data_IF_115773265757
#
_entry.id   IF_115773265757
#
_cell.length_a   1.000
_cell.length_b   1.000
_cell.length_c   1.000
_cell.angle_alpha   90.00
_cell.angle_beta   90.00
_cell.angle_gamma   90.00
#
_symmetry.space_group_name_H-M   'P 1'
#
loop_
_entity.id
_entity.type
_entity.pdbx_description
1 polymer ?
#
# COMPACT_ATOMS: atom_id res chain seq x y z
N UNK A 1 34.50 -55.74 47.63
CA UNK A 1 35.04 -56.90 46.44
C UNK A 1 35.32 -55.74 45.80
N UNK A 2 36.56 -55.60 44.42
CA UNK A 2 37.67 -55.89 45.34
C UNK A 2 38.91 -55.06 44.20
N UNK A 3 39.42 -54.71 45.18
CA UNK A 3 40.92 -54.11 44.04
C UNK A 3 42.12 -54.56 44.52
N UNK A 4 43.12 -54.94 43.31
CA UNK A 4 44.55 -55.02 43.93
C UNK A 4 44.99 -54.15 42.13
N UNK A 5 45.88 -53.85 42.14
CA UNK A 5 47.23 -53.43 43.02
C UNK A 5 48.18 -52.35 42.34
N UNK A 6 48.84 -51.18 42.36
CA UNK A 6 49.68 -51.13 43.22
C UNK A 6 51.65 -51.42 42.13
N UNK A 7 52.24 -50.32 42.51
CA UNK A 7 52.61 -48.92 42.81
C UNK A 7 53.98 -48.66 42.41
N UNK A 8 54.54 -47.57 42.15
CA UNK A 8 56.08 -47.02 42.52
C UNK A 8 56.75 -46.98 41.39
N UNK A 9 57.91 -46.47 41.27
CA UNK A 9 58.75 -45.50 42.26
C UNK A 9 59.50 -44.43 41.76
N UNK A 10 59.89 -43.07 42.49
CA UNK A 10 61.06 -42.61 42.97
C UNK A 10 62.31 -41.95 41.53
N UNK A 11 63.16 -41.29 41.38
CA UNK A 11 63.79 -40.21 42.41
C UNK A 11 64.34 -39.38 41.50
N UNK A 12 64.57 -37.72 41.81
CA UNK A 12 65.44 -36.91 43.07
C UNK A 12 66.16 -36.52 41.91
N UNK A 13 66.41 -34.93 42.47
CA UNK A 13 67.79 -33.92 42.29
C UNK A 13 67.47 -33.07 41.80
N UNK A 14 68.26 -31.43 42.11
CA UNK A 14 69.06 -30.88 43.18
C UNK A 14 69.27 -29.56 42.66
N UNK A 15 68.71 -28.24 43.26
CA UNK A 15 69.63 -26.91 43.33
C UNK A 15 69.81 -26.44 41.39
N UNK A 16 70.24 -25.02 41.77
CA UNK A 16 70.40 -23.78 42.41
C UNK A 16 69.98 -23.00 41.31
N UNK A 17 70.46 -21.42 41.05
CA UNK A 17 70.30 -20.73 42.18
C UNK A 17 69.81 -18.80 41.79
N UNK A 18 69.04 -18.41 42.75
CA UNK A 18 68.91 -17.24 43.00
C UNK A 18 67.72 -15.73 41.99
N UNK A 19 67.65 -15.14 41.94
CA UNK A 19 66.08 -14.38 41.91
C UNK A 19 66.21 -13.03 41.17
N UNK A 20 64.92 -12.34 40.45
CA UNK A 20 64.25 -11.96 39.92
C UNK A 20 62.86 -11.19 40.20
N UNK A 21 62.45 -9.74 40.00
CA UNK A 21 61.59 -8.98 40.32
C UNK A 21 60.07 -9.17 40.25
N UNK A 22 59.44 -9.05 40.49
CA UNK A 22 58.07 -9.05 40.38
C UNK A 22 57.40 -8.07 39.64
N UNK A 23 57.02 -8.29 38.16
CA UNK A 23 56.19 -7.34 37.41
C UNK A 23 54.48 -7.30 37.46
N UNK A 24 53.98 -6.26 36.94
CA UNK A 24 52.65 -6.33 37.18
C UNK A 24 51.78 -6.99 36.02
N UNK A 25 51.05 -7.35 36.51
CA UNK A 25 49.91 -8.29 35.45
C UNK A 25 49.43 -7.15 34.44
N UNK A 26 49.58 -7.79 33.03
CA UNK A 26 49.14 -6.26 32.14
C UNK A 26 47.52 -7.04 31.90
N UNK A 27 46.15 -6.26 32.01
CA UNK A 27 45.03 -6.11 30.98
C UNK A 27 45.16 -5.13 30.04
N UNK A 28 45.04 -6.05 28.76
CA UNK A 28 45.12 -5.59 27.55
C UNK A 28 43.79 -6.14 26.85
N UNK A 29 43.29 -6.84 26.80
CA UNK A 29 42.61 -8.09 25.78
C UNK A 29 40.63 -6.90 25.83
N UNK A 30 40.60 -6.24 26.45
CA UNK A 30 39.24 -5.85 26.71
C UNK A 30 39.05 -4.55 25.91
N UNK A 31 40.01 -3.66 26.32
CA UNK A 31 39.90 -2.39 25.21
C UNK A 31 39.80 -2.66 24.08
N UNK A 32 40.66 -2.78 23.75
CA UNK A 32 40.66 -2.99 21.44
C UNK A 32 39.34 -3.61 20.95
N UNK A 33 38.85 -4.78 21.53
CA UNK A 33 37.47 -5.08 21.24
C UNK A 33 36.20 -4.22 21.54
N UNK A 34 36.96 -3.20 22.43
CA UNK A 34 35.43 -2.31 22.91
C UNK A 34 35.73 -1.47 21.52
N UNK A 35 37.23 -0.52 21.38
CA UNK A 35 37.56 0.31 20.78
C UNK A 35 37.18 -0.21 19.22
N UNK A 36 37.12 -1.21 18.63
CA UNK A 36 36.57 -1.55 17.51
C UNK A 36 35.19 -1.56 17.35
N UNK A 37 34.32 -1.95 18.24
CA UNK A 37 32.96 -1.90 18.99
C UNK A 37 32.71 -0.33 18.42
N UNK A 38 33.08 0.20 19.06
CA UNK A 38 32.60 1.75 19.13
C UNK A 38 33.40 2.46 17.58
N UNK A 39 34.53 1.45 16.93
CA UNK A 39 34.60 2.40 15.85
C UNK A 39 33.90 2.33 14.51
N UNK A 40 33.47 0.67 14.91
CA UNK A 40 32.16 -0.16 13.75
C UNK A 40 30.92 0.66 14.06
N UNK A 41 30.30 1.29 15.40
CA UNK A 41 29.41 2.33 15.50
C UNK A 41 28.98 3.33 14.94
N UNK A 42 30.58 3.92 15.02
CA UNK A 42 30.61 5.06 14.45
C UNK A 42 30.75 5.60 12.91
N UNK A 43 31.73 4.66 12.25
CA UNK A 43 31.13 4.30 11.35
C UNK A 43 30.13 3.95 10.26
N UNK A 44 29.35 2.88 10.93
CA UNK A 44 27.93 2.92 10.24
C UNK A 44 26.89 3.66 10.50
N UNK A 45 27.20 4.94 11.53
CA UNK A 45 26.33 6.02 12.04
C UNK A 45 26.68 6.94 10.90
N UNK A 46 28.18 7.15 10.38
CA UNK A 46 28.47 8.35 9.62
C UNK A 46 27.79 7.80 8.75
N UNK A 47 28.08 6.65 7.90
CA UNK A 47 27.47 6.25 6.64
C UNK A 47 26.29 6.43 6.63
N UNK A 48 25.49 6.14 7.52
CA UNK A 48 24.51 6.68 7.41
C UNK A 48 24.14 8.04 7.19
N UNK A 49 24.58 8.84 7.86
CA UNK A 49 24.83 10.05 8.16
C UNK A 49 25.27 11.07 6.84
N UNK A 50 26.28 10.19 5.99
CA UNK A 50 26.48 10.55 4.63
C UNK A 50 25.52 10.25 3.53
N UNK A 51 24.64 9.10 3.64
CA UNK A 51 23.64 8.90 2.85
C UNK A 51 22.58 9.85 2.46
N UNK A 52 22.53 10.68 3.62
CA UNK A 52 21.55 11.25 4.02
C UNK A 52 21.61 13.26 3.40
N UNK A 53 23.12 12.86 3.18
CA UNK A 53 24.02 14.15 2.73
C UNK A 53 24.09 13.97 0.88
N UNK A 54 23.44 12.71 0.44
CA UNK A 54 23.64 12.70 -1.13
C UNK A 54 22.30 13.02 -1.27
N UNK A 55 22.18 13.39 -2.69
CA UNK A 55 21.07 13.97 -3.46
C UNK A 55 20.31 12.63 -4.15
N UNK A 56 18.75 12.77 -3.79
CA UNK A 56 18.38 11.28 -4.00
C UNK A 56 18.90 11.05 -5.32
N UNK A 57 18.64 9.79 -5.54
CA UNK A 57 18.77 9.06 -6.96
C UNK A 57 17.60 8.32 -8.24
N UNK A 58 16.55 8.00 -6.64
CA UNK A 58 15.21 6.89 -7.55
C UNK A 58 14.35 7.79 -6.78
N UNK A 59 13.63 8.17 -7.26
CA UNK A 59 11.97 8.68 -6.96
C UNK A 59 11.17 7.77 -7.23
N UNK A 60 10.27 7.38 -5.76
CA UNK A 60 8.76 6.34 -6.11
C UNK A 60 7.94 7.50 -5.59
N UNK A 61 7.09 7.78 -7.18
CA UNK A 61 5.99 8.36 -7.22
C UNK A 61 4.54 7.34 -6.72
N UNK A 62 4.21 7.60 -5.22
CA UNK A 62 3.33 6.53 -5.02
C UNK A 62 2.34 7.09 -5.48
N UNK A 63 1.34 7.06 -6.08
CA UNK A 63 -0.07 7.61 -6.77
C UNK A 63 -0.97 7.15 -6.32
N UNK A 64 -1.97 7.54 -5.49
CA UNK A 64 -3.55 7.65 -4.99
C UNK A 64 -4.88 8.22 -5.67
N UNK A 65 -5.57 8.58 -5.40
CA UNK A 65 -6.74 9.29 -5.21
C UNK A 65 -6.37 10.48 -4.78
N UNK A 66 -6.07 10.40 -3.70
CA UNK A 66 -6.10 10.89 -1.99
C UNK A 66 -7.36 11.13 -1.66
N UNK A 67 -7.60 12.08 -0.23
CA UNK A 67 -8.57 12.37 0.28
C UNK A 67 -8.37 13.26 1.27
N UNK A 68 -9.38 14.42 1.45
CA UNK A 68 -9.50 15.86 1.87
C UNK A 68 -8.75 15.59 3.43
N UNK A 69 -8.01 16.43 3.76
CA UNK A 69 -7.57 16.26 5.14
C UNK A 69 -8.01 16.99 6.26
N UNK A 70 -8.59 17.71 5.82
CA UNK A 70 -9.79 18.44 6.60
C UNK A 70 -11.20 18.78 5.86
N UNK A 71 -12.13 19.65 6.22
CA UNK A 71 -14.06 19.23 6.41
C UNK A 71 -13.92 20.65 5.03
N UNK A 72 -12.64 21.35 4.86
CA UNK A 72 -12.36 22.74 4.07
C UNK A 72 -12.18 22.03 2.94
N UNK A 73 -10.95 21.12 2.33
CA UNK A 73 -10.31 20.82 1.11
C UNK A 73 -12.11 19.32 0.38
N UNK A 74 -13.17 19.43 1.41
CA UNK A 74 -13.80 18.40 0.41
C UNK A 74 -14.28 19.00 -0.97
N UNK A 75 -14.53 20.35 -0.78
CA UNK A 75 -14.91 21.50 -1.92
C UNK A 75 -14.14 21.15 -3.35
N UNK A 76 -12.71 20.61 -3.28
CA UNK A 76 -11.49 21.15 -4.07
C UNK A 76 -11.11 19.87 -4.62
N UNK A 77 -11.26 18.92 -3.83
CA UNK A 77 -10.96 17.09 -4.04
C UNK A 77 -12.28 16.84 -4.82
N UNK A 78 -13.85 17.34 -4.08
CA UNK A 78 -14.79 17.03 -5.26
C UNK A 78 -14.84 17.83 -6.65
N UNK A 79 -14.45 19.07 -6.74
CA UNK A 79 -14.37 19.59 -8.34
C UNK A 79 -13.39 19.35 -8.69
N UNK A 80 -11.47 18.68 -8.10
CA UNK A 80 -10.92 17.99 -9.27
C UNK A 80 -11.48 16.35 -9.94
N UNK A 81 -11.95 15.84 -8.75
CA UNK A 81 -12.97 14.32 -9.23
C UNK A 81 -13.64 14.62 -10.26
N UNK A 82 -15.14 15.61 -10.06
CA UNK A 82 -15.48 15.89 -11.19
C UNK A 82 -14.90 16.44 -12.68
N UNK A 83 -13.78 17.00 -12.31
CA UNK A 83 -13.07 17.29 -13.58
C UNK A 83 -12.44 16.20 -14.22
N UNK A 84 -12.62 15.38 -13.65
CA UNK A 84 -11.33 14.21 -14.23
C UNK A 84 -12.27 13.60 -14.91
N UNK A 85 -11.43 13.41 -16.22
CA UNK A 85 -12.43 13.06 -17.75
C UNK A 85 -12.13 11.62 -17.78
N UNK A 86 -11.17 11.07 -17.21
CA UNK A 86 -10.55 9.62 -17.57
C UNK A 86 -11.48 8.99 -16.36
N UNK A 87 -11.86 9.16 -14.86
CA UNK A 87 -13.09 9.00 -14.14
C UNK A 87 -14.34 8.59 -15.13
N UNK A 88 -14.94 10.23 -15.18
CA UNK A 88 -15.97 10.12 -16.16
C UNK A 88 -15.88 11.09 -16.86
N UNK A 89 -16.65 11.11 -18.29
CA UNK A 89 -16.76 12.08 -19.35
C UNK A 89 -18.75 12.52 -18.75
N UNK A 90 -18.92 14.31 -18.64
CA UNK A 90 -20.17 14.66 -18.24
C UNK A 90 -20.44 15.79 -19.69
N UNK A 91 -21.92 15.96 -19.88
CA UNK A 91 -21.97 16.75 -20.83
C UNK A 91 -21.62 18.20 -20.04
N UNK A 92 -20.71 19.57 -20.90
CA UNK A 92 -20.67 20.21 -20.64
C UNK A 92 -19.41 20.88 -19.43
N UNK A 93 -18.60 19.42 -18.81
CA UNK A 93 -18.09 18.85 -17.68
C UNK A 93 -17.63 19.97 -17.05
N UNK A 94 -16.81 21.07 -17.81
CA UNK A 94 -16.12 21.88 -17.00
C UNK A 94 -17.31 23.13 -16.43
N UNK A 95 -18.61 23.26 -16.76
CA UNK A 95 -19.61 24.17 -16.17
C UNK A 95 -20.42 23.15 -15.05
N UNK A 96 -20.75 21.66 -15.04
CA UNK A 96 -21.58 20.88 -14.25
C UNK A 96 -20.49 20.42 -13.50
N UNK A 97 -19.17 20.24 -13.35
CA UNK A 97 -18.10 19.43 -12.23
C UNK A 97 -18.50 20.54 -11.33
N UNK A 98 -18.27 21.81 -10.76
CA UNK A 98 -18.71 23.17 -10.76
C UNK A 98 -19.61 22.71 -9.45
N UNK A 99 -21.23 22.83 -10.54
CA UNK A 99 -21.98 22.85 -9.88
C UNK A 99 -22.56 21.51 -9.26
N UNK A 100 -21.63 20.25 -9.21
CA UNK A 100 -22.10 18.55 -8.77
C UNK A 100 -21.30 19.10 -7.54
N UNK A 101 -19.99 19.04 -7.46
CA UNK A 101 -18.74 19.17 -6.78
C UNK A 101 -19.68 20.14 -5.31
N UNK A 102 -19.88 21.65 -5.81
CA UNK A 102 -20.66 22.51 -4.89
C UNK A 102 -21.90 21.99 -3.76
N UNK A 103 -22.59 21.54 -4.95
CA UNK A 103 -24.03 20.59 -4.25
C UNK A 103 -23.67 19.15 -3.33
N UNK A 104 -22.54 18.46 -3.76
CA UNK A 104 -22.51 17.36 -2.97
C UNK A 104 -21.53 17.69 -1.89
N UNK A 105 -20.95 18.80 -1.65
CA UNK A 105 -19.79 19.48 -0.71
C UNK A 105 -20.55 19.30 0.68
N UNK A 106 -21.69 19.45 1.12
CA UNK A 106 -22.32 19.44 2.34
C UNK A 106 -22.18 18.19 2.82
N UNK A 107 -22.95 16.92 1.86
CA UNK A 107 -22.68 15.58 2.70
C UNK A 107 -21.73 15.20 2.56
N UNK A 108 -20.77 15.27 1.93
CA UNK A 108 -19.19 14.55 1.94
C UNK A 108 -18.59 15.07 3.04
N UNK A 109 -19.03 16.76 3.26
CA UNK A 109 -18.19 17.14 4.86
C UNK A 109 -18.88 16.70 6.32
N UNK A 110 -20.20 16.55 6.12
CA UNK A 110 -20.87 15.08 6.97
C UNK A 110 -20.48 14.03 7.11
N UNK A 111 -20.09 13.52 6.10
CA UNK A 111 -19.38 11.90 5.98
C UNK A 111 -17.84 12.00 6.72
N UNK A 112 -17.45 12.65 5.95
CA UNK A 112 -15.91 13.65 7.29
C UNK A 112 -15.96 13.83 8.37
N UNK A 113 -17.10 14.84 8.67
CA UNK A 113 -16.98 14.91 10.45
C UNK A 113 -17.25 14.04 10.81
N UNK A 114 -18.11 12.90 10.46
CA UNK A 114 -18.52 11.66 10.92
C UNK A 114 -17.61 10.67 11.39
N UNK A 115 -15.88 10.83 10.96
CA UNK A 115 -14.67 9.87 10.96
C UNK A 115 -13.57 10.67 11.28
N UNK A 116 -13.90 12.20 12.21
CA UNK A 116 -12.91 12.51 12.76
C UNK A 116 -12.01 14.03 12.27
N UNK A 117 -13.09 14.31 10.84
CA UNK A 117 -12.88 15.80 10.38
C UNK A 117 -12.38 15.23 9.04
N UNK A 118 -12.09 14.66 8.69
CA UNK A 118 -11.16 14.10 7.30
C UNK A 118 -10.68 12.82 6.74
N UNK A 119 -9.65 12.72 5.49
CA UNK A 119 -9.19 11.54 5.54
C UNK A 119 -7.56 11.07 6.00
N UNK A 120 -7.54 9.93 6.52
CA UNK A 120 -5.80 9.70 7.31
C UNK A 120 -5.28 9.45 6.12
N UNK A 121 -5.46 9.14 4.89
CA UNK A 121 -4.83 8.46 3.68
C UNK A 121 -3.31 9.08 3.98
N UNK A 122 -3.17 10.75 3.51
CA UNK A 122 -1.86 11.28 3.51
C UNK A 122 -0.70 10.99 4.88
N UNK A 123 -1.23 10.72 5.66
CA UNK A 123 -0.54 10.28 7.33
C UNK A 123 -0.14 8.91 7.00
N UNK A 124 -0.98 7.62 6.43
CA UNK A 124 -0.79 6.13 6.05
C UNK A 124 0.40 6.28 4.99
N UNK A 125 -0.30 7.19 3.79
CA UNK A 125 0.94 6.99 2.66
C UNK A 125 2.63 7.45 3.02
N UNK A 126 2.49 8.68 3.78
CA UNK A 126 4.33 8.73 4.27
C UNK A 126 4.48 7.97 5.47
N UNK A 127 3.69 7.38 6.34
CA UNK A 127 4.30 6.55 6.91
C UNK A 127 4.37 5.08 6.51
N UNK A 128 3.90 4.52 5.34
CA UNK A 128 3.96 3.57 4.22
C UNK A 128 5.44 3.72 3.07
N UNK A 129 5.46 5.02 2.94
CA UNK A 129 6.68 5.37 1.91
C UNK A 129 7.89 5.47 2.56
N UNK A 130 7.89 5.95 4.10
CA UNK A 130 9.05 5.98 4.94
C UNK A 130 9.68 4.37 5.53
N UNK A 131 8.55 3.81 5.61
CA UNK A 131 9.37 2.13 5.54
C UNK A 131 9.92 1.69 4.57
N UNK A 132 8.94 2.21 3.52
CA UNK A 132 9.19 1.77 2.16
C UNK A 132 10.87 1.84 1.59
N UNK A 133 10.92 3.17 1.59
CA UNK A 133 12.68 3.85 1.54
C UNK A 133 13.61 3.20 2.40
N UNK A 134 13.43 3.06 4.05
CA UNK A 134 14.15 2.43 4.93
C UNK A 134 14.72 1.35 4.82
N UNK A 135 13.70 0.39 4.08
CA UNK A 135 14.24 -0.82 3.77
C UNK A 135 15.02 -0.65 2.23
N UNK A 136 14.71 -0.14 1.18
CA UNK A 136 14.87 0.19 -0.35
C UNK A 136 16.77 0.17 -0.14
N UNK A 137 16.84 1.17 0.73
CA UNK A 137 18.08 2.21 1.12
C UNK A 137 19.02 0.77 1.24
N UNK A 138 18.78 -0.08 1.84
CA UNK A 138 19.46 -1.44 2.27
C UNK A 138 19.30 -2.53 1.26
N UNK A 139 17.66 -3.07 0.66
CA UNK A 139 17.60 -3.79 -0.17
C UNK A 139 18.81 -3.33 -1.53
N UNK A 140 18.41 -2.11 -2.06
CA UNK A 140 18.82 -1.63 -3.04
C UNK A 140 20.20 -0.55 -3.00
N UNK A 141 21.29 -0.50 -2.82
CA UNK A 141 22.01 0.10 -2.21
C UNK A 141 22.76 0.96 -3.63
N UNK A 142 22.95 0.32 -4.63
CA UNK A 142 23.28 0.84 -5.97
C UNK A 142 22.19 2.04 -6.52
N UNK A 143 20.94 2.02 -6.20
CA UNK A 143 20.13 2.74 -6.85
C UNK A 143 19.42 3.91 -5.80
N UNK A 144 20.35 3.57 -4.06
CA UNK A 144 20.48 4.98 -3.20
C UNK A 144 20.70 6.02 -3.47
N UNK A 145 20.28 6.90 -3.00
CA UNK A 145 19.30 7.09 -2.08
C UNK A 145 18.35 7.17 -2.77
N UNK A 146 17.05 6.61 -2.10
CA UNK A 146 15.64 6.60 -2.85
C UNK A 146 14.77 7.36 -1.54
N UNK A 147 13.64 8.30 -2.90
CA UNK A 147 12.81 9.17 -1.84
C UNK A 147 11.44 9.05 -2.42
N UNK A 148 10.82 8.90 -1.56
CA UNK A 148 9.17 8.78 -1.75
C UNK A 148 8.62 9.92 -2.23
N UNK A 149 7.41 10.50 -3.10
CA UNK A 149 6.77 11.47 -3.30
C UNK A 149 5.65 10.73 -3.57
N UNK A 150 4.15 11.76 -2.63
CA UNK A 150 3.37 11.61 -2.92
C UNK A 150 2.56 12.30 -4.12
N UNK A 151 1.66 11.47 -4.80
CA UNK A 151 1.23 11.92 -5.51
C UNK A 151 -0.48 11.72 -6.09
N UNK A 152 -1.35 12.40 -5.17
CA UNK A 152 -2.11 12.52 -5.76
C UNK A 152 -3.42 13.15 -6.45
N UNK A 153 -4.41 12.84 -6.97
CA UNK A 153 -5.08 13.04 -8.09
C UNK A 153 -5.70 13.77 -7.53
N UNK A 154 -6.30 14.30 -6.24
CA UNK A 154 -7.69 15.15 -6.13
C UNK A 154 -7.39 16.11 -4.56
N UNK A 155 -6.40 15.54 -4.37
CA UNK A 155 -5.66 16.78 -3.43
C UNK A 155 -4.77 16.90 -3.30
N UNK A 156 -3.61 17.59 -2.25
CA UNK A 156 -2.44 18.51 -2.57
C UNK A 156 -1.69 17.09 -1.69
N UNK A 157 -0.18 16.80 -1.84
CA UNK A 157 0.48 16.95 -2.77
C UNK A 157 -0.26 16.34 -4.20
N UNK A 158 -0.29 17.02 -4.87
CA UNK A 158 -1.02 16.61 -6.69
C UNK A 158 0.14 16.09 -7.59
N UNK A 159 -0.71 14.97 -8.21
CA UNK A 159 0.28 14.39 -9.37
C UNK A 159 1.31 15.13 -9.71
N UNK A 160 0.57 16.40 -10.29
CA UNK A 160 1.65 17.38 -11.13
C UNK A 160 2.74 17.94 -10.21
N UNK A 161 2.30 18.26 -8.72
CA UNK A 161 3.06 19.04 -8.23
C UNK A 161 4.10 17.94 -7.16
N UNK A 162 4.37 17.12 -7.69
CA UNK A 162 4.84 15.78 -7.11
C UNK A 162 5.94 15.47 -8.45
N UNK A 163 5.34 15.85 -9.40
CA UNK A 163 6.73 14.98 -10.93
C UNK A 163 7.34 17.31 -10.69
N UNK A 164 6.77 18.15 -10.57
CA UNK A 164 7.55 19.27 -10.05
C UNK A 164 9.23 19.24 -9.14
N UNK A 165 8.45 18.25 -7.98
CA UNK A 165 9.68 18.49 -6.73
C UNK A 165 10.57 17.28 -7.44
N UNK A 166 9.96 16.06 -8.38
CA UNK A 166 10.99 15.21 -8.73
C UNK A 166 11.77 15.61 -9.73
N UNK A 167 11.42 16.32 -10.60
CA UNK A 167 12.33 17.10 -11.91
C UNK A 167 13.25 18.37 -11.11
N UNK A 168 12.66 19.00 -10.03
CA UNK A 168 13.69 19.83 -9.61
C UNK A 168 14.89 19.29 -8.95
N UNK A 169 13.82 18.23 -8.15
CA UNK A 169 15.46 17.29 -7.16
C UNK A 169 15.82 16.16 -8.30
N UNK A 170 15.79 16.30 -9.19
CA UNK A 170 16.68 15.96 -10.62
C UNK A 170 17.72 14.59 -10.21
N UNK A 171 16.31 13.79 -10.42
CA UNK A 171 16.57 12.13 -10.28
C UNK A 171 17.01 11.72 -11.26
N UNK A 172 17.73 10.62 -11.19
CA UNK A 172 18.10 9.70 -12.07
C UNK A 172 17.02 8.78 -13.05
N UNK A 173 16.03 8.30 -12.16
CA UNK A 173 15.29 7.07 -11.84
C UNK A 173 13.79 7.82 -11.27
N UNK A 174 12.74 7.63 -11.82
CA UNK A 174 11.31 7.17 -11.92
C UNK A 174 10.30 6.28 -11.87
N UNK A 175 9.71 6.08 -10.44
CA UNK A 175 8.66 5.02 -10.74
C UNK A 175 7.51 5.36 -9.93
N UNK A 176 6.93 5.71 -11.30
CA UNK A 176 5.24 5.44 -10.89
C UNK A 176 4.50 4.21 -10.46
N UNK A 177 4.20 4.53 -9.01
CA UNK A 177 4.11 3.16 -8.12
C UNK A 177 2.56 3.30 -7.97
N UNK A 178 1.59 2.63 -8.45
CA UNK A 178 0.17 2.79 -7.86
C UNK A 178 0.32 2.18 -6.32
N UNK A 179 -0.47 2.71 -5.73
CA UNK A 179 -1.18 2.31 -4.47
C UNK A 179 -2.40 1.49 -4.85
N UNK A 180 -2.88 0.95 -5.62
CA UNK A 180 -4.25 0.53 -6.13
C UNK A 180 -3.35 -1.04 -6.28
N UNK A 181 -3.67 -1.90 -5.70
CA UNK A 181 -3.02 -3.19 -5.96
C UNK A 181 -3.84 -3.71 -7.21
N UNK A 182 -4.78 -3.71 -7.30
CA UNK A 182 -5.81 -4.07 -8.91
C UNK A 182 -6.07 -2.97 -9.24
N UNK A 183 -5.35 -2.75 -10.80
CA UNK A 183 -5.71 -1.99 -11.64
C UNK A 183 -7.37 -1.71 -12.01
N UNK A 184 -7.50 -0.66 -12.26
CA UNK A 184 -8.62 0.29 -12.80
C UNK A 184 -8.73 1.53 -14.39
N UNK A 185 -8.93 1.82 -14.99
CA UNK A 185 -8.61 2.89 -15.67
C UNK A 185 -9.06 3.80 -14.98
N UNK A 186 -10.06 3.86 -14.34
CA UNK A 186 -10.62 5.13 -13.14
C UNK A 186 -9.75 5.30 -12.28
N UNK A 187 -8.97 4.25 -11.44
CA UNK A 187 -8.15 5.20 -10.89
C UNK A 187 -6.32 4.74 -11.22
N UNK A 188 -5.81 3.78 -11.52
CA UNK A 188 -3.86 3.80 -11.77
C UNK A 188 -4.28 4.50 -13.31
N UNK A 189 -4.94 4.21 -14.00
CA UNK A 189 -5.62 4.69 -15.08
C UNK A 189 -5.50 6.49 -15.68
N UNK A 190 -6.30 6.93 -14.72
CA UNK A 190 -6.28 8.74 -14.81
C UNK A 190 -5.12 9.11 -13.93
N UNK A 191 -4.80 8.36 -13.04
CA UNK A 191 -3.34 8.89 -12.61
C UNK A 191 -2.05 8.61 -13.70
N UNK A 192 -1.64 7.85 -14.17
CA UNK A 192 -0.65 7.56 -15.06
C UNK A 192 -1.11 8.56 -16.41
N UNK A 193 -2.03 8.55 -16.57
CA UNK A 193 -2.89 9.95 -17.34
C UNK A 193 -2.53 10.97 -17.00
N UNK A 194 -2.03 11.32 -15.66
CA UNK A 194 -2.19 12.53 -15.27
C UNK A 194 -0.68 12.81 -15.52
N UNK A 195 0.49 11.65 -15.80
CA UNK A 195 1.70 11.97 -16.08
C UNK A 195 2.04 12.57 -17.18
N UNK A 196 1.25 11.47 -17.57
CA UNK A 196 1.71 12.06 -19.48
C UNK A 196 1.18 13.61 -20.26
N UNK A 197 -0.08 13.51 -19.07
CA UNK A 197 -0.94 14.47 -19.11
C UNK A 197 0.36 15.98 -18.93
N UNK A 198 0.79 16.06 -17.94
CA UNK A 198 1.71 16.80 -17.06
C UNK A 198 3.02 17.38 -18.17
N UNK A 199 3.56 16.33 -19.19
CA UNK A 199 4.74 16.60 -19.89
C UNK A 199 4.05 16.80 -20.81
N UNK A 200 3.28 16.68 -21.87
CA UNK A 200 2.63 16.97 -22.81
C UNK A 200 1.91 18.54 -23.10
N UNK A 201 1.57 19.12 -21.40
CA UNK A 201 1.22 20.45 -20.98
C UNK A 201 2.49 21.43 -21.14
N UNK A 202 3.15 20.80 -20.45
CA UNK A 202 4.58 21.65 -20.20
C UNK A 202 5.30 21.52 -21.50
N UNK A 203 4.94 20.77 -22.10
CA UNK A 203 5.73 20.79 -23.76
C UNK A 203 7.20 20.71 -23.49
N UNK A 204 7.51 19.36 -22.32
CA UNK A 204 8.79 18.92 -21.94
C UNK A 204 8.69 17.31 -22.14
N UNK A 205 10.41 17.27 -22.59
CA UNK A 205 10.68 15.73 -21.79
C UNK A 205 10.65 15.38 -20.58
N UNK A 206 11.01 14.14 -20.15
CA UNK A 206 11.52 14.30 -18.74
C UNK A 206 12.85 14.10 -18.75
N UNK A 207 13.57 15.12 -17.44
CA UNK A 207 15.21 14.87 -17.44
C UNK A 207 15.07 13.41 -16.61
N UNK A 208 14.32 12.93 -16.08
CA UNK A 208 14.64 11.37 -15.35
C UNK A 208 13.76 10.46 -15.85
N UNK A 209 14.23 9.09 -16.34
CA UNK A 209 14.17 7.83 -16.57
C UNK A 209 12.67 7.41 -16.00
N UNK A 210 11.17 7.27 -16.36
CA UNK A 210 10.22 6.93 -15.87
C UNK A 210 10.21 5.16 -16.29
N UNK A 211 9.84 4.80 -15.25
CA UNK A 211 8.99 3.36 -15.36
C UNK A 211 8.01 3.26 -14.77
N UNK A 212 7.07 2.36 -14.18
CA UNK A 212 5.86 1.92 -13.71
C UNK A 212 5.62 0.80 -12.93
N UNK A 213 5.11 0.77 -12.05
CA UNK A 213 4.61 -0.50 -11.33
C UNK A 213 3.07 0.07 -11.11
N UNK A 214 2.34 -1.01 -12.10
CA UNK A 214 0.85 -0.02 -12.83
C UNK A 214 0.06 -1.29 -11.74
N UNK A 215 0.31 -2.11 -11.23
CA UNK A 215 -0.38 -3.59 -10.39
C UNK A 215 0.07 -4.63 -10.14
N UNK A 216 -0.34 -4.94 -8.78
CA UNK A 216 0.25 -5.88 -8.09
C UNK A 216 -0.62 -6.88 -6.81
N UNK A 217 -1.86 -7.32 -7.70
CA UNK A 217 -2.97 -7.76 -7.16
C UNK A 217 -3.21 -9.13 -6.52
N UNK A 218 -1.55 -9.74 -6.59
CA UNK A 218 -1.41 -11.22 -6.35
C UNK A 218 -0.27 -11.09 -5.66
N UNK A 219 0.55 -10.16 -5.03
CA UNK A 219 1.70 -10.12 -4.24
C UNK A 219 1.60 -10.78 -2.73
N UNK A 220 3.01 -11.44 -2.42
CA UNK A 220 2.93 -12.34 -1.68
C UNK A 220 2.47 -12.30 -0.45
N UNK A 221 3.18 -11.06 0.06
CA UNK A 221 3.08 -9.70 1.11
C UNK A 221 1.64 -9.42 1.59
N UNK A 222 1.18 -8.64 0.43
CA UNK A 222 -0.45 -8.50 0.30
C UNK A 222 -1.07 -9.27 0.80
N UNK A 223 -1.07 -10.72 0.23
CA UNK A 223 -1.94 -11.28 0.41
C UNK A 223 -1.75 -12.09 2.10
N UNK A 224 -0.82 -12.39 2.60
CA UNK A 224 -0.18 -12.70 3.81
C UNK A 224 -0.83 -11.34 4.92
N UNK A 225 -0.82 -9.99 4.36
CA UNK A 225 -1.38 -8.97 5.57
C UNK A 225 -2.91 -8.79 5.60
N UNK A 226 -3.59 -8.80 4.29
CA UNK A 226 -4.88 -9.65 4.57
C UNK A 226 -5.53 -10.55 4.88
N UNK A 227 -4.85 -11.95 5.00
CA UNK A 227 -4.79 -13.03 5.75
C UNK A 227 -4.88 -13.00 6.90
N UNK A 228 -3.43 -11.92 7.57
CA UNK A 228 -3.44 -12.38 8.82
C UNK A 228 -4.64 -11.21 10.04
N UNK A 229 -4.47 -9.66 8.77
CA UNK A 229 -5.94 -8.92 9.49
C UNK A 229 -7.36 -9.73 9.38
N UNK A 230 -7.49 -10.56 8.73
CA UNK A 230 -8.89 -11.70 8.83
C UNK A 230 -8.89 -12.82 9.90
N UNK A 231 -7.70 -13.17 10.17
CA UNK A 231 -7.41 -14.00 11.45
C UNK A 231 -7.84 -13.41 12.30
N UNK A 232 -6.64 -12.58 12.51
CA UNK A 232 -6.84 -11.63 13.57
C UNK A 232 -8.48 -10.76 13.86
N UNK A 233 -9.62 -10.53 13.37
CA UNK A 233 -11.07 -10.07 13.41
C UNK A 233 -11.75 -11.27 13.53
N UNK A 234 -11.17 -12.73 13.03
CA UNK A 234 -12.33 -13.51 13.08
C UNK A 234 -11.86 -13.96 14.94
N UNK A 235 -11.12 -13.80 15.19
CA UNK A 235 -10.50 -13.90 16.76
C UNK A 235 -11.44 -13.45 17.71
N UNK A 236 -11.91 -11.88 17.16
CA UNK A 236 -12.38 -11.32 17.80
C UNK A 236 -14.34 -11.83 17.94
N UNK A 237 -14.54 -12.53 16.79
CA UNK A 237 -15.82 -13.10 16.97
C UNK A 237 -16.07 -14.48 17.82
N UNK A 238 -17.34 -14.87 18.78
CA UNK A 238 -16.95 -15.77 20.34
C UNK A 238 -16.98 -16.83 19.01
N UNK A 239 -16.08 -17.92 20.31
CA UNK A 239 -15.50 -19.16 19.20
C UNK A 239 -16.58 -20.37 18.35
N UNK A 240 -18.04 -20.26 19.35
CA UNK A 240 -18.79 -21.42 18.70
C UNK A 240 -19.45 -20.51 17.65
N UNK A 241 -19.35 -19.29 17.32
CA UNK A 241 -19.72 -18.62 15.96
C UNK A 241 -18.51 -18.39 15.12
N UNK A 242 -17.99 -18.10 15.35
CA UNK A 242 -16.41 -18.55 14.16
C UNK A 242 -16.18 -18.73 13.00
N UNK A 243 -16.81 -20.39 13.45
CA UNK A 243 -16.78 -21.09 11.81
C UNK A 243 -18.20 -20.85 10.65
N UNK A 244 -19.25 -19.82 11.25
CA UNK A 244 -20.66 -19.46 10.46
C UNK A 244 -20.17 -18.07 9.85
N UNK A 245 -18.96 -17.55 10.56
CA UNK A 245 -18.75 -15.98 10.17
C UNK A 245 -18.57 -15.74 8.34
N UNK A 246 -19.20 -14.96 7.92
CA UNK A 246 -19.45 -15.03 5.92
C UNK A 246 -18.29 -13.75 5.94
N UNK A 247 -17.13 -13.91 5.36
CA UNK A 247 -16.46 -12.84 4.75
C UNK A 247 -16.57 -12.09 3.78
N UNK A 248 -17.26 -11.18 3.34
CA UNK A 248 -17.53 -10.28 2.52
C UNK A 248 -16.52 -8.80 2.35
N UNK A 249 -15.75 -9.84 1.24
CA UNK A 249 -14.71 -8.76 0.54
C UNK A 249 -15.32 -7.54 -0.40
N UNK A 250 -15.59 -6.47 0.20
CA UNK A 250 -16.07 -5.60 -0.02
C UNK A 250 -15.22 -4.63 -1.23
N UNK A 251 -15.54 -4.63 -2.44
CA UNK A 251 -14.47 -3.64 -3.14
C UNK A 251 -15.09 -2.57 -3.55
N UNK A 252 -14.68 -1.55 -4.09
CA UNK A 252 -15.51 0.00 -4.83
C UNK A 252 -16.40 -0.42 -5.71
N UNK A 253 -17.38 -0.81 -6.15
CA UNK A 253 -18.53 -0.94 -7.64
C UNK A 253 -17.91 0.09 -8.60
N UNK A 254 -17.62 -0.27 -10.01
CA UNK A 254 -17.59 0.50 -10.83
C UNK A 254 -19.55 0.46 -11.75
N UNK A 255 -19.48 1.61 -12.62
CA UNK A 255 -20.63 1.25 -13.60
C UNK A 255 -20.84 -0.03 -14.64
N UNK A 256 -21.90 -0.11 -14.65
CA UNK A 256 -21.26 -1.50 -16.31
C UNK A 256 -20.77 -0.90 -17.35
N UNK A 257 -20.56 0.73 -17.57
CA UNK A 257 -20.71 0.84 -19.14
C UNK A 257 -18.93 1.10 -19.07
N UNK A 258 -18.46 0.83 -17.29
CA UNK A 258 -16.63 0.82 -17.17
C UNK A 258 -16.62 -0.49 -17.36
N UNK A 259 -17.03 -1.24 -16.61
CA UNK A 259 -16.89 -2.83 -16.83
C UNK A 259 -17.26 -3.42 -18.02
N UNK A 260 -17.98 -3.08 -18.85
CA UNK A 260 -18.47 -3.93 -20.16
C UNK A 260 -17.68 -3.02 -21.57
N UNK A 261 -16.95 -1.98 -21.20
CA UNK A 261 -16.02 -1.20 -21.98
C UNK A 261 -14.66 -2.11 -21.98
N UNK A 262 -14.81 -3.32 -20.76
CA UNK A 262 -12.94 -4.48 -20.59
C UNK A 262 -12.18 -3.61 -20.02
N UNK A 263 -12.94 -3.03 -18.09
CA UNK A 263 -11.78 -2.42 -17.51
C UNK A 263 -11.52 -3.88 -16.67
N UNK A 264 -10.53 -4.04 -16.78
CA UNK A 264 -9.42 -5.46 -15.96
C UNK A 264 -10.05 -5.73 -14.43
N UNK A 265 -10.26 -4.13 -13.58
CA UNK A 265 -10.24 -4.49 -12.16
C UNK A 265 -11.24 -5.66 -11.73
N UNK A 266 -12.37 -5.93 -11.85
CA UNK A 266 -13.28 -7.24 -11.45
C UNK A 266 -12.62 -8.48 -11.34
N UNK A 267 -11.81 -8.72 -12.56
CA UNK A 267 -11.10 -9.95 -12.70
C UNK A 267 -9.59 -9.78 -11.53
N UNK A 268 -9.07 -8.85 -11.48
CA UNK A 268 -7.63 -8.68 -10.32
C UNK A 268 -8.22 -8.60 -9.37
N UNK A 269 -10.10 -7.73 -8.81
CA UNK A 269 -9.94 -7.80 -7.29
C UNK A 269 -10.52 -9.42 -6.93
N UNK A 270 -11.44 -10.45 -8.00
CA UNK A 270 -11.14 -11.63 -8.21
C UNK A 270 -9.97 -12.73 -7.55
N UNK A 271 -8.85 -12.12 -8.21
CA UNK A 271 -7.97 -12.84 -8.23
C UNK A 271 -7.06 -12.62 -6.84
N UNK A 272 -7.02 -11.43 -6.16
CA UNK A 272 -6.87 -11.33 -4.70
C UNK A 272 -7.62 -11.45 -3.83
N UNK A 273 -9.03 -11.68 -4.17
CA UNK A 273 -9.75 -12.67 -3.13
C UNK A 273 -9.63 -14.12 -3.09
N UNK A 274 -9.54 -14.36 -3.86
CA UNK A 274 -9.03 -15.85 -4.50
C UNK A 274 -7.84 -16.24 -3.67
N UNK A 275 -6.33 -15.81 -4.07
CA UNK A 275 -5.30 -15.89 -3.39
C UNK A 275 -5.23 -15.64 -1.84
N UNK A 276 -6.47 -14.75 -1.09
CA UNK A 276 -6.46 -14.60 0.40
C UNK A 276 -7.21 -15.68 0.61
N UNK A 277 -8.15 -16.33 0.06
CA UNK A 277 -9.08 -17.43 0.30
C UNK A 277 -8.24 -18.93 0.55
N UNK A 278 -7.43 -18.90 -0.52
CA UNK A 278 -6.61 -19.86 -0.48
C UNK A 278 -5.50 -20.05 0.88
N UNK A 279 -4.75 -18.72 0.82
CA UNK A 279 -3.37 -18.61 2.26
C UNK A 279 -4.58 -18.49 3.54
N UNK A 280 -5.68 -18.38 3.52
CA UNK A 280 -6.76 -19.19 4.54
C UNK A 280 -7.66 -20.15 5.18
N UNK A 281 -6.85 -21.09 3.79
CA UNK A 281 -7.10 -22.90 3.83
C UNK A 281 -8.81 -23.09 3.61
N UNK A 282 -9.55 -21.58 2.91
CA UNK A 282 -10.79 -21.92 2.97
C UNK A 282 -11.35 -21.99 4.50
N UNK A 283 -11.13 -21.34 5.42
CA UNK A 283 -11.48 -21.58 6.68
C UNK A 283 -13.52 -21.54 7.50
N UNK A 284 -14.08 -20.37 6.12
CA UNK A 284 -14.92 -19.70 6.39
C UNK A 284 -15.66 -19.71 4.91
N UNK A 285 -16.52 -19.58 4.73
CA UNK A 285 -17.25 -19.21 3.49
C UNK A 285 -17.34 -17.97 3.02
N UNK A 286 -17.14 -17.22 1.85
CA UNK A 286 -16.62 -15.76 1.12
C UNK A 286 -17.89 -15.37 0.24
N UNK A 287 -17.85 -14.25 -0.22
CA UNK A 287 -18.41 -13.45 -1.09
C UNK A 287 -16.89 -12.51 -1.35
N UNK A 288 -16.87 -12.47 -2.88
CA UNK A 288 -16.77 -10.35 -3.46
C UNK A 288 -18.21 -10.25 -3.71
N UNK A 289 -18.43 -8.53 -3.16
CA UNK A 289 -19.61 -7.89 -2.56
C UNK A 289 -18.64 -6.46 -3.41
N UNK A 290 -19.77 -5.69 -3.90
CA UNK A 290 -19.77 -4.19 -4.23
C UNK A 290 -20.16 -2.86 -3.50
N UNK A 291 -19.19 -1.89 -3.00
CA UNK A 291 -19.72 -0.87 -1.71
C UNK A 291 -19.60 0.46 -3.07
N UNK A 292 -20.58 1.61 -2.72
CA UNK A 292 -20.24 3.04 -2.81
C UNK A 292 -20.40 2.97 -4.14
N UNK A 293 -22.26 2.45 -4.74
CA UNK A 293 -22.93 3.00 -5.75
C UNK A 293 -23.17 4.49 -5.90
N UNK A 294 -23.45 4.94 -6.97
CA UNK A 294 -23.90 5.94 -6.95
C UNK A 294 -24.74 6.65 -8.14
N UNK A 295 -25.54 7.51 -7.97
CA UNK A 295 -26.84 7.45 -8.85
C UNK A 295 -27.99 6.21 -9.37
N UNK A 296 -28.50 6.39 -10.36
CA UNK A 296 -29.62 5.74 -10.74
C UNK A 296 -28.80 4.37 -12.01
N UNK A 297 -27.96 4.78 -12.07
CA UNK A 297 -27.23 3.68 -13.36
C UNK A 297 -26.50 2.58 -12.46
N UNK A 298 -26.98 1.31 -13.73
CA UNK A 298 -26.48 0.40 -13.31
C UNK A 298 -24.86 0.15 -13.13
N UNK A 299 -24.63 -0.78 -11.97
CA UNK A 299 -23.37 -0.63 -11.22
C UNK A 299 -23.04 -2.10 -11.01
N UNK A 300 -21.78 -3.02 -10.69
CA UNK A 300 -21.12 -3.81 -10.73
C UNK A 300 -21.96 -4.33 -9.51
N UNK A 301 -22.59 -5.68 -9.46
CA UNK A 301 -22.73 -6.21 -8.26
C UNK A 301 -22.40 -7.61 -8.14
N UNK A 302 -23.15 -8.30 -6.71
CA UNK A 302 -24.58 -7.29 -5.86
C UNK A 302 -23.61 -6.50 -4.97
N UNK A 303 -24.65 -5.36 -4.41
CA UNK A 303 -24.11 -4.58 -3.64
C UNK A 303 -23.98 -5.03 -1.75
N UNK A 304 -22.79 -4.47 -1.37
CA UNK A 304 -22.85 -4.60 0.04
C UNK A 304 -23.83 -4.74 0.93
N UNK A 305 -24.62 -4.06 0.86
CA UNK A 305 -25.58 -3.11 1.42
C UNK A 305 -26.89 -4.19 1.72
N UNK A 306 -27.23 -4.81 0.33
CA UNK A 306 -28.12 -5.45 -0.49
C UNK A 306 -27.70 -6.72 -0.04
N UNK A 307 -26.30 -7.33 0.13
CA UNK A 307 -25.69 -8.62 0.52
C UNK A 307 -26.02 -8.66 1.77
N UNK A 308 -25.76 -7.60 2.31
CA UNK A 308 -25.83 -8.07 4.40
C UNK A 308 -27.21 -8.14 4.31
N UNK A 309 -28.07 -7.56 4.11
CA UNK A 309 -29.49 -7.46 4.12
C UNK A 309 -29.97 -8.88 4.03
N UNK A 310 -29.45 -9.45 2.84
CA UNK A 310 -29.95 -10.72 1.95
C UNK A 310 -29.59 -11.78 2.67
N UNK A 311 -28.00 -11.88 3.48
CA UNK A 311 -27.42 -12.69 4.30
C UNK A 311 -28.37 -12.67 5.79
N UNK A 312 -28.51 -11.78 6.49
CA UNK A 312 -29.71 -11.50 7.63
C UNK A 312 -30.97 -12.26 7.02
N UNK A 313 -31.18 -11.79 6.29
CA UNK A 313 -32.97 -12.79 6.09
C UNK A 313 -32.45 -14.62 5.76
N UNK A 314 -31.33 -15.15 5.39
CA UNK A 314 -31.01 -15.95 5.69
C UNK A 314 -30.76 -16.88 6.03
N UNK A 315 -30.86 -16.30 7.25
CA UNK A 315 -30.03 -16.55 8.63
C UNK A 315 -28.92 -16.23 9.37
N UNK A 316 -27.78 -15.87 8.30
CA UNK A 316 -26.26 -15.62 8.09
C UNK A 316 -26.24 -14.12 8.79
N UNK A 317 -25.58 -14.44 10.43
CA UNK A 317 -25.64 -13.36 11.28
C UNK A 317 -24.46 -12.65 11.76
N UNK A 318 -23.76 -13.42 11.66
CA UNK A 318 -21.93 -13.50 11.71
C UNK A 318 -21.59 -12.87 10.46
N UNK A 319 -21.04 -11.67 10.21
CA UNK A 319 -20.42 -11.19 8.91
C UNK A 319 -19.32 -10.84 9.46
N UNK A 320 -18.19 -11.06 8.43
CA UNK A 320 -16.96 -10.45 8.21
C UNK A 320 -16.75 -8.90 7.12
N UNK A 321 -16.12 -7.96 7.25
CA UNK A 321 -16.44 -7.02 6.29
C UNK A 321 -15.19 -7.12 6.00
N UNK A 322 -14.52 -6.72 4.58
CA UNK A 322 -13.05 -7.04 4.47
C UNK A 322 -12.82 -5.88 3.35
N UNK A 323 -11.96 -4.58 3.54
CA UNK A 323 -12.02 -3.43 2.53
C UNK A 323 -10.92 -4.12 1.73
N UNK A 324 -11.25 -4.94 0.58
CA UNK A 324 -10.12 -5.61 -0.65
C UNK A 324 -9.66 -4.87 -1.54
N UNK A 325 -9.54 -3.80 -1.60
CA UNK A 325 -9.17 -2.95 -3.00
C UNK A 325 -8.43 -1.72 -2.62
N UNK A 326 -8.27 -1.28 -1.21
CA UNK A 326 -7.92 0.10 -0.81
C UNK A 326 -6.96 -0.25 0.65
N UNK A 327 -6.01 0.14 0.84
CA UNK A 327 -5.24 -0.72 1.39
C UNK A 327 -4.61 0.57 3.11
N UNK A 328 -5.57 1.58 2.65
CA UNK A 328 -5.27 2.50 3.73
C UNK A 328 -6.91 3.13 4.50
N UNK A 329 -7.08 3.11 5.81
CA UNK A 329 -8.43 4.17 6.14
C UNK A 329 -8.76 5.08 4.88
N UNK A 330 -9.97 5.31 5.00
CA UNK A 330 -10.41 6.27 3.88
C UNK A 330 -12.01 6.93 4.64
N UNK A 331 -13.23 7.05 3.62
CA UNK A 331 -14.20 7.12 3.65
C UNK A 331 -15.05 6.10 4.08
N UNK A 332 -14.77 5.51 3.22
CA UNK A 332 -15.86 3.94 2.86
C UNK A 332 -15.37 3.05 3.70
N UNK A 333 -14.61 3.00 4.48
CA UNK A 333 -14.04 1.83 5.51
C UNK A 333 -14.50 2.70 6.47
N UNK A 334 -14.19 4.03 7.22
CA UNK A 334 -14.66 4.70 8.56
C UNK A 334 -15.96 4.74 8.38
N UNK A 335 -16.95 5.12 7.33
CA UNK A 335 -18.22 5.97 7.11
C UNK A 335 -19.22 4.53 6.45
N UNK A 336 -18.89 3.91 5.32
CA UNK A 336 -19.47 3.22 5.02
C UNK A 336 -19.88 1.48 5.58
N UNK A 337 -19.08 1.41 5.85
CA UNK A 337 -18.36 -0.13 6.52
C UNK A 337 -18.99 -0.11 7.89
N UNK A 338 -18.31 1.27 8.49
CA UNK A 338 -18.37 1.31 9.89
C UNK A 338 -19.44 1.30 10.75
N UNK A 339 -20.04 2.65 9.64
CA UNK A 339 -21.36 2.74 10.14
C UNK A 339 -22.60 3.03 9.56
N UNK A 340 -22.30 3.44 8.49
CA UNK A 340 -23.77 3.28 7.16
C UNK A 340 -24.53 1.46 7.36
N UNK A 341 -23.49 0.76 7.22
CA UNK A 341 -23.48 -0.63 7.48
C UNK A 341 -23.50 -1.82 8.40
N UNK A 342 -22.42 -1.26 9.27
CA UNK A 342 -22.25 -1.88 11.06
C UNK A 342 -23.00 -1.42 12.27
N UNK A 343 -23.69 -0.06 11.93
CA UNK A 343 -24.38 0.60 12.47
C UNK A 343 -26.01 0.76 12.33
N UNK A 344 -26.23 1.32 11.64
CA UNK A 344 -27.64 1.19 10.58
C UNK A 344 -27.82 0.04 10.31
N UNK A 345 -27.45 -0.73 8.80
CA UNK A 345 -28.03 -1.68 8.60
C UNK A 345 -28.45 -3.10 9.65
N UNK A 346 -26.85 -3.12 10.21
CA UNK A 346 -26.37 -4.00 11.08
C UNK A 346 -27.66 -4.08 12.33
N UNK A 347 -28.84 -3.66 12.97
CA UNK A 347 -29.69 -3.42 13.51
C UNK A 347 -30.81 -2.75 12.94
N UNK A 348 -31.33 -2.71 11.80
CA UNK A 348 -32.16 -2.95 10.88
C UNK A 348 -32.28 -4.69 11.09
N UNK A 349 -31.68 -5.31 10.59
CA UNK A 349 -31.32 -6.58 9.70
C UNK A 349 -31.23 -7.64 10.89
N UNK A 350 -31.15 -7.15 12.50
CA UNK A 350 -31.00 -8.39 13.19
C UNK A 350 -29.79 -9.16 12.81
N UNK A 351 -28.80 -8.70 12.40
CA UNK A 351 -27.07 -9.04 12.87
C UNK A 351 -26.61 -10.05 14.12
N UNK A 352 -26.23 -10.57 14.60
CA UNK A 352 -25.64 -10.68 15.86
C UNK A 352 -24.52 -9.86 15.63
N UNK A 353 -23.12 -10.48 15.22
CA UNK A 353 -22.06 -9.63 15.27
C UNK A 353 -21.49 -9.38 13.87
N UNK A 354 -21.16 -8.33 13.29
CA UNK A 354 -21.19 -7.55 12.05
C UNK A 354 -19.43 -7.11 12.70
N UNK A 355 -18.50 -7.49 12.04
CA UNK A 355 -17.32 -6.61 12.13
C UNK A 355 -16.29 -6.29 10.97
N UNK A 356 -15.71 -5.30 10.78
CA UNK A 356 -14.51 -5.10 9.59
C UNK A 356 -13.10 -5.18 9.92
N UNK A 357 -12.62 -6.29 9.17
CA UNK A 357 -10.86 -6.50 8.99
C UNK A 357 -9.99 -4.81 9.26
N UNK A 358 -9.33 -4.62 10.00
CA UNK A 358 -8.32 -3.56 9.88
C UNK A 358 -7.74 -3.10 8.62
N UNK A 359 -7.94 -2.28 8.12
CA UNK A 359 -7.47 -1.45 7.17
C UNK A 359 -5.32 -1.87 6.81
N UNK A 360 -5.09 -2.12 5.91
CA UNK A 360 -3.56 -2.60 5.60
C UNK A 360 -2.40 -1.29 6.86
N UNK A 361 -2.92 -0.04 6.36
CA UNK A 361 -2.44 1.26 7.73
C UNK A 361 -1.18 0.80 7.85
N UNK A 362 -0.84 0.83 8.84
CA UNK A 362 0.94 0.88 9.34
C UNK A 362 1.39 -0.16 9.97
N UNK A 363 1.10 -1.51 8.74
CA UNK A 363 1.42 -2.60 9.12
C UNK A 363 2.56 -2.81 8.58
N UNK A 364 3.75 -3.61 9.36
CA UNK A 364 5.50 -3.18 9.06
C UNK A 364 5.45 -3.85 7.45
N UNK A 365 4.67 -5.13 7.71
CA UNK A 365 5.08 -6.48 6.50
C UNK A 365 3.83 -5.70 5.43
N UNK A 366 3.29 -4.71 5.34
CA UNK A 366 2.76 -4.02 4.13
C UNK A 366 4.08 -2.89 3.52
N UNK A 367 5.01 -2.58 4.41
CA UNK A 367 5.66 -1.69 4.10
C UNK A 367 6.78 -2.42 3.37
N UNK A 368 7.19 -3.95 3.88
CA UNK A 368 7.75 -4.55 3.47
C UNK A 368 7.56 -5.39 2.18
N UNK A 369 6.65 -5.24 2.11
CA UNK A 369 5.59 -5.35 0.46
C UNK A 369 5.68 -4.52 -0.71
N UNK A 370 5.48 -2.93 0.13
CA UNK A 370 5.99 -2.17 -0.95
C UNK A 370 7.75 -2.38 -1.60
N UNK A 371 8.17 -2.67 -0.21
CA UNK A 371 10.04 -2.38 -0.60
C UNK A 371 10.23 -3.37 -1.79
N UNK A 372 9.25 -4.87 -2.10
CA UNK A 372 9.67 -6.08 -2.12
C UNK A 372 9.39 -5.55 -3.24
N UNK A 373 8.32 -5.03 -4.06
CA UNK A 373 7.48 -4.69 -5.46
C UNK A 373 8.86 -3.72 -6.05
N UNK A 374 9.08 -2.52 -5.46
CA UNK A 374 10.00 -1.32 -6.07
C UNK A 374 11.31 -2.30 -6.23
N UNK A 375 11.96 -2.90 -5.18
CA UNK A 375 13.26 -3.94 -5.41
C UNK A 375 12.87 -4.67 -6.60
N UNK A 376 11.65 -5.24 -6.47
CA UNK A 376 11.56 -6.53 -7.99
C UNK A 376 11.55 -6.15 -9.32
N UNK A 377 11.20 -4.82 -9.17
CA UNK A 377 10.71 -4.18 -10.50
C UNK A 377 11.85 -3.44 -11.08
N UNK A 378 12.75 -2.72 -10.11
CA UNK A 378 14.47 -2.36 -10.30
C UNK A 378 15.19 -3.63 -10.77
N UNK A 379 14.76 -4.62 -10.31
CA UNK A 379 15.54 -6.02 -10.45
C UNK A 379 15.27 -6.49 -12.03
N UNK A 380 14.20 -6.54 -12.32
CA UNK A 380 13.12 -6.95 -13.58
C UNK A 380 13.56 -6.13 -14.94
N UNK A 381 14.27 -4.58 -14.77
CA UNK A 381 14.15 -3.48 -15.67
C UNK A 381 12.85 -3.81 -16.72
N UNK A 382 11.79 -4.11 -15.50
CA UNK A 382 10.49 -3.96 -16.85
C UNK A 382 10.15 -2.26 -16.68
N UNK A 383 9.49 -1.70 -17.99
CA UNK A 383 9.21 -0.23 -17.67
C UNK A 383 7.51 -0.25 -17.34
N UNK A 384 6.89 -1.28 -17.31
CA UNK A 384 5.44 -1.39 -16.83
C UNK A 384 5.23 -2.96 -17.28
N UNK A 385 3.99 -3.47 -16.34
CA UNK A 385 3.45 -4.73 -17.08
C UNK A 385 3.41 -4.86 -18.31
N UNK A 386 3.45 -6.45 -18.53
CA UNK A 386 2.18 -6.39 -19.71
C UNK A 386 1.11 -6.41 -20.22
N UNK A 387 -0.14 -6.22 -19.19
CA UNK A 387 -1.07 -5.48 -18.91
C UNK A 387 -1.64 -4.18 -19.83
N UNK A 388 -0.53 -3.34 -19.07
CA UNK A 388 -0.98 -2.16 -19.95
C UNK A 388 -0.65 -1.70 -20.91
N UNK A 389 0.01 -2.89 -22.20
CA UNK A 389 0.52 -2.53 -23.38
C UNK A 389 -0.97 -3.05 -23.80
N UNK A 390 -1.51 -3.48 -23.02
CA UNK A 390 -3.16 -3.77 -23.41
C UNK A 390 -4.31 -2.64 -23.05
N UNK A 391 -4.61 -1.73 -23.80
CA UNK A 391 -5.73 -0.89 -23.43
C UNK A 391 -7.27 -1.57 -23.24
N UNK A 392 -8.00 -1.34 -23.21
CA UNK A 392 -9.79 -2.10 -22.96
C UNK A 392 -10.16 -1.95 -24.17
N UNK A 393 -10.85 -3.10 -24.43
CA UNK A 393 -11.08 -3.52 -26.22
C UNK A 393 -11.85 -2.49 -26.26
N UNK A 394 -12.93 -1.63 -25.92
CA UNK A 394 -13.78 -0.43 -26.44
C UNK A 394 -13.39 0.82 -25.41
N UNK A 395 -11.92 1.00 -25.62
CA UNK A 395 -11.03 2.09 -25.51
C UNK A 395 -11.40 3.20 -26.24
N UNK A 396 -12.09 3.71 -25.57
CA UNK A 396 -12.36 5.71 -26.51
C UNK A 396 -11.87 6.76 -25.96
N UNK A 397 -10.93 6.74 -25.09
CA UNK A 397 -9.99 7.56 -24.56
C UNK A 397 -8.60 7.09 -25.31
N UNK A 398 -8.37 8.70 -25.91
CA UNK A 398 -7.22 8.51 -26.82
C UNK A 398 -6.11 8.46 -26.19
N UNK A 399 -5.84 9.00 -25.14
CA UNK A 399 -4.93 9.61 -23.85
C UNK A 399 -4.33 7.71 -23.30
N UNK A 400 -5.61 6.86 -23.09
CA UNK A 400 -4.27 5.87 -22.41
C UNK A 400 -3.54 5.22 -23.59
N UNK A 401 -4.19 5.67 -25.13
CA UNK A 401 -2.99 5.11 -26.24
C UNK A 401 -1.61 5.71 -26.06
N UNK A 402 -1.92 7.10 -25.46
CA UNK A 402 -0.28 8.07 -25.72
C UNK A 402 0.46 7.47 -24.09
N UNK A 403 -0.28 7.39 -23.33
CA UNK A 403 0.16 6.49 -21.79
C UNK A 403 0.76 5.67 -21.84
N UNK A 404 0.38 4.48 -22.41
CA UNK A 404 1.03 3.57 -22.84
C UNK A 404 2.69 3.49 -23.54
N UNK A 405 2.24 4.35 -24.60
CA UNK A 405 3.40 4.53 -25.31
C UNK A 405 4.37 5.66 -24.55
N UNK A 406 4.14 6.47 -23.48
CA UNK A 406 4.79 7.36 -22.77
C UNK A 406 5.55 5.96 -21.90
N UNK A 407 4.97 5.02 -21.51
CA UNK A 407 5.97 3.88 -20.06
C UNK A 407 6.92 3.22 -21.28
N UNK A 408 6.44 2.38 -22.32
CA UNK A 408 6.65 1.61 -23.19
C UNK A 408 7.72 2.24 -24.12
N UNK A 409 8.20 3.29 -23.91
CA UNK A 409 8.88 4.27 -24.69
C UNK A 409 10.00 4.72 -24.29
N UNK A 410 10.67 4.58 -22.84
CA UNK A 410 11.47 4.65 -21.78
C UNK A 410 12.78 4.51 -21.97
N UNK A 411 13.47 4.95 -22.00
CA UNK A 411 15.26 4.36 -21.67
C UNK A 411 15.95 4.24 -20.28
N UNK A 412 15.48 3.11 -20.22
CA UNK A 412 16.40 2.41 -18.60
C UNK A 412 17.84 3.00 -18.34
#
# INVERSE_FOLDING_TARGET
MEVPIRCSSRSSSHHRNNPKCQKPKTSSSTGEEELVRVLKIQAVNLDFHLIHLRKPKTGILMLNMGGPETLGDVHDFLLRLFLDRDLMTLPIQNRLAPIIAKRRTPKIQEQYRRIGGGSPIKMWTSKQGEGMVKLLDKMSPHTAPHKYYIGFRYVHPLTEEAIEEMERDGLERAIAFTQYPQYSCSTTGSSLNAIYRYYNEVGKKPMMKWSTIDRWPTHPLLIQCFADHIRKELDCFPPEKRSEVVILFSAHSLPMSVVNRGDPYPQEVGATVQKVMEKLGYSNPYRLVWQSKVGPMPWLGPQTDETIRGLCERGWKNILLVPIAFTSDHIETLYELDIEYSQVLANECGVENIRRSESLNGNPLFSEALADLVHSHIQSNELCSKQLVLSCPLCVNPVCRETKSFFTSQQL
#
